data_IF_631873354112
#
_entry.id   IF_631873354112
#
_cell.length_a   1.000
_cell.length_b   1.000
_cell.length_c   1.000
_cell.angle_alpha   90.00
_cell.angle_beta   90.00
_cell.angle_gamma   90.00
#
_symmetry.space_group_name_H-M   'P 1'
#
loop_
_entity.id
_entity.type
_entity.pdbx_description
1 polymer ?
#
# COMPACT_ATOMS: atom_id res chain seq x y z
N UNK A 1 6.29 22.22 5.07
CA UNK A 1 4.89 21.42 6.02
C UNK A 1 4.52 22.93 6.40
N UNK A 2 5.17 23.77 7.49
CA UNK A 2 4.65 25.20 8.26
C UNK A 2 3.92 26.02 6.75
N UNK A 3 5.03 25.47 5.93
CA UNK A 3 4.42 26.93 4.95
C UNK A 3 3.30 26.32 4.22
N UNK A 4 3.12 25.05 4.02
CA UNK A 4 1.89 24.65 2.87
C UNK A 4 0.37 25.18 4.47
N UNK A 5 0.29 24.94 5.31
CA UNK A 5 -0.59 24.91 5.73
C UNK A 5 -1.09 26.75 6.14
N UNK A 6 0.20 27.84 6.33
CA UNK A 6 -0.10 29.06 6.10
C UNK A 6 -0.85 29.47 4.99
N UNK A 7 -0.27 28.56 3.63
CA UNK A 7 -1.07 29.15 2.28
C UNK A 7 -2.81 28.71 1.86
N UNK A 8 -2.63 27.57 2.67
CA UNK A 8 -3.77 27.23 2.55
C UNK A 8 -5.29 27.77 3.66
N UNK A 9 -4.39 27.96 4.83
CA UNK A 9 -5.73 28.80 5.51
C UNK A 9 -5.90 30.42 5.04
N UNK A 10 -4.18 30.78 4.55
CA UNK A 10 -5.18 32.19 3.85
C UNK A 10 -5.69 31.83 2.28
N UNK A 11 -5.72 30.48 2.06
CA UNK A 11 -6.91 30.43 0.96
C UNK A 11 -7.60 29.98 0.97
N UNK A 12 -8.59 29.45 2.26
CA UNK A 12 -9.78 29.53 2.53
C UNK A 12 -10.62 30.41 2.85
N UNK A 13 -9.77 31.81 3.17
CA UNK A 13 -10.35 32.85 4.11
C UNK A 13 -10.44 33.51 2.46
N UNK A 14 -9.58 33.24 1.45
CA UNK A 14 -10.03 34.03 -0.49
C UNK A 14 -11.25 33.61 -0.78
N UNK A 15 -11.48 31.82 -0.67
CA UNK A 15 -12.28 31.79 -0.90
C UNK A 15 -13.39 31.74 -0.55
N UNK A 16 -13.60 31.79 0.83
CA UNK A 16 -15.06 31.65 1.33
C UNK A 16 -15.47 33.32 0.91
N UNK A 17 -14.55 34.65 1.34
CA UNK A 17 -14.84 36.00 0.52
C UNK A 17 -15.25 35.88 -0.62
N UNK A 18 -14.76 35.26 -1.55
CA UNK A 18 -14.85 35.17 -2.87
C UNK A 18 -16.38 34.46 -2.93
N UNK A 19 -16.63 33.04 -2.45
CA UNK A 19 -17.85 32.74 -2.35
C UNK A 19 -18.54 33.46 -2.12
N UNK A 20 -18.89 34.15 -1.00
CA UNK A 20 -19.56 35.07 -0.50
C UNK A 20 -19.83 36.41 -0.93
N UNK A 21 -19.39 36.60 -1.66
CA UNK A 21 -19.25 37.95 -3.04
C UNK A 21 -20.03 37.27 -4.03
N UNK A 22 -19.55 35.88 -4.67
CA UNK A 22 -20.17 35.38 -5.94
C UNK A 22 -21.64 35.35 -5.56
N UNK A 23 -22.38 35.10 -4.38
CA UNK A 23 -23.40 34.67 -3.70
C UNK A 23 -24.39 36.21 -3.71
N UNK A 24 -23.48 36.96 -3.09
CA UNK A 24 -24.95 38.71 -2.78
C UNK A 24 -24.12 39.36 -3.95
N UNK A 25 -23.88 39.35 -5.53
CA UNK A 25 -23.41 40.26 -6.81
C UNK A 25 -24.48 39.86 -7.45
N UNK A 26 -24.83 41.17 -8.02
CA UNK A 26 -26.15 40.83 -9.41
C UNK A 26 -25.20 40.05 -10.38
N UNK A 27 -26.07 39.89 -11.20
CA UNK A 27 -25.77 39.14 -12.67
C UNK A 27 -25.54 40.65 -13.73
N UNK A 28 -24.96 40.58 -15.05
CA UNK A 28 -23.68 40.02 -14.96
C UNK A 28 -23.10 40.22 -14.09
N UNK A 29 -21.67 39.68 -13.68
CA UNK A 29 -20.91 40.57 -12.71
C UNK A 29 -19.77 41.43 -13.38
N UNK A 30 -19.60 42.46 -12.44
CA UNK A 30 -18.63 43.42 -13.17
C UNK A 30 -17.35 43.12 -13.37
N UNK A 31 -17.16 43.19 -14.81
CA UNK A 31 -15.61 43.06 -15.33
C UNK A 31 -14.29 42.83 -14.79
N UNK A 32 -14.19 43.87 -14.00
CA UNK A 32 -13.55 44.44 -12.85
C UNK A 32 -13.27 43.65 -11.77
N UNK A 33 -14.27 42.92 -11.18
CA UNK A 33 -14.41 41.93 -9.89
C UNK A 33 -13.87 40.30 -10.69
N UNK A 34 -14.78 40.12 -11.61
CA UNK A 34 -14.46 38.82 -12.38
C UNK A 34 -12.80 38.84 -12.94
N UNK A 35 -12.26 39.64 -12.93
CA UNK A 35 -10.58 39.46 -13.79
C UNK A 35 -10.19 39.59 -12.14
N UNK A 36 -10.18 40.23 -11.23
CA UNK A 36 -9.74 40.17 -10.03
C UNK A 36 -9.50 38.86 -9.46
N UNK A 37 -10.48 38.17 -9.79
CA UNK A 37 -10.95 36.78 -8.77
C UNK A 37 -10.05 35.92 -10.40
N UNK A 38 -10.25 35.41 -11.49
CA UNK A 38 -9.92 35.06 -12.40
C UNK A 38 -8.32 34.90 -12.10
N UNK A 39 -7.66 36.21 -12.15
CA UNK A 39 -6.23 36.48 -11.64
C UNK A 39 -5.88 35.83 -10.70
N UNK A 40 -6.72 35.95 -9.41
CA UNK A 40 -6.10 35.10 -8.28
C UNK A 40 -6.17 33.76 -8.13
N UNK A 41 -7.25 33.53 -8.71
CA UNK A 41 -7.35 31.74 -9.25
C UNK A 41 -6.30 31.24 -9.88
N UNK A 42 -5.84 32.18 -11.05
CA UNK A 42 -4.90 31.70 -12.07
C UNK A 42 -3.38 31.53 -11.33
N UNK A 43 -3.19 32.36 -10.25
CA UNK A 43 -2.05 32.44 -9.43
C UNK A 43 -2.43 31.27 -8.35
N UNK A 44 -3.15 31.01 -7.63
CA UNK A 44 -3.67 29.91 -6.98
C UNK A 44 -3.37 28.55 -7.69
N UNK A 45 -3.99 28.52 -8.99
CA UNK A 45 -4.07 27.48 -9.45
C UNK A 45 -2.49 27.05 -9.59
N UNK A 46 -1.16 27.69 -10.33
CA UNK A 46 0.00 27.47 -10.39
C UNK A 46 0.72 27.13 -9.03
N UNK A 47 0.49 27.63 -7.87
CA UNK A 47 0.93 27.74 -6.75
C UNK A 47 0.43 25.80 -6.40
N UNK A 48 -0.72 25.74 -6.26
CA UNK A 48 -0.99 24.41 -6.07
C UNK A 48 -0.43 23.27 -6.83
N UNK A 49 -0.26 23.24 -8.37
CA UNK A 49 0.47 22.47 -9.49
C UNK A 49 2.12 22.15 -9.02
N UNK A 50 2.59 23.98 -9.14
CA UNK A 50 3.90 23.53 -8.04
C UNK A 50 4.26 22.22 -7.40
N UNK A 51 3.06 22.79 -5.49
CA UNK A 51 3.04 21.82 -4.68
C UNK A 51 3.23 20.70 -5.11
N UNK A 52 2.17 20.48 -5.81
CA UNK A 52 2.29 18.67 -6.62
C UNK A 52 3.64 18.29 -6.99
N UNK A 53 3.89 19.04 -8.05
CA UNK A 53 5.36 19.16 -8.88
C UNK A 53 6.56 18.86 -7.95
N UNK A 54 6.58 19.41 -6.74
CA UNK A 54 7.50 19.34 -5.71
C UNK A 54 7.44 18.02 -5.04
N UNK A 55 6.14 18.04 -4.37
CA UNK A 55 5.85 16.50 -4.11
C UNK A 55 6.53 15.25 -4.79
N UNK A 56 6.58 15.37 -6.28
CA UNK A 56 6.32 14.17 -7.36
C UNK A 56 8.32 14.48 -7.40
N UNK A 57 8.92 15.68 -7.08
CA UNK A 57 10.19 15.50 -7.14
C UNK A 57 10.89 14.88 -5.80
N UNK A 58 10.23 15.12 -4.90
CA UNK A 58 10.63 14.60 -3.48
C UNK A 58 10.56 13.40 -3.39
N UNK A 59 9.36 12.74 -4.24
CA UNK A 59 9.32 10.71 -4.23
C UNK A 59 10.48 10.81 -5.62
N UNK A 60 10.83 11.17 -6.35
CA UNK A 60 11.33 11.00 -7.41
C UNK A 60 13.52 11.09 -6.55
N UNK A 61 13.48 11.86 -5.84
CA UNK A 61 15.13 12.03 -5.26
C UNK A 61 15.28 11.57 -4.07
N UNK A 62 14.26 10.78 -2.95
CA UNK A 62 14.49 10.63 -1.67
C UNK A 62 13.59 9.65 -1.73
N UNK A 63 14.28 8.44 -0.92
CA UNK A 63 13.43 7.29 -0.14
C UNK A 63 12.72 7.51 1.21
N UNK A 64 11.73 8.14 1.32
CA UNK A 64 11.12 8.58 2.36
C UNK A 64 10.43 7.51 3.34
N UNK A 65 10.09 7.88 4.43
CA UNK A 65 10.11 7.61 5.78
C UNK A 65 8.48 7.00 5.58
N UNK A 66 7.91 5.88 5.74
CA UNK A 66 6.74 5.39 5.72
C UNK A 66 5.17 6.73 6.14
N UNK A 67 6.06 7.28 7.00
CA UNK A 67 4.87 8.11 7.89
C UNK A 67 5.23 9.21 6.78
N UNK A 68 6.03 10.13 6.19
CA UNK A 68 6.17 10.67 5.33
C UNK A 68 5.58 10.73 4.17
N UNK A 69 5.55 9.09 3.50
CA UNK A 69 4.99 8.58 2.37
C UNK A 69 3.37 8.66 2.57
N UNK A 70 3.10 8.65 3.71
CA UNK A 70 1.51 8.42 3.70
C UNK A 70 1.07 10.00 4.09
N UNK A 71 1.57 10.89 4.40
CA UNK A 71 1.36 12.25 4.76
C UNK A 71 1.66 12.87 3.51
N UNK A 72 2.47 12.52 2.44
CA UNK A 72 2.15 13.25 1.07
C UNK A 72 1.05 12.45 -0.18
N UNK A 73 0.73 11.56 0.40
CA UNK A 73 -0.31 10.80 -0.48
C UNK A 73 -1.52 11.94 0.42
N UNK A 74 -1.83 11.71 1.65
CA UNK A 74 -3.11 12.17 2.09
C UNK A 74 -3.28 14.32 1.17
N UNK A 75 -1.82 14.77 1.78
CA UNK A 75 -1.81 15.95 0.85
C UNK A 75 -2.11 16.28 -0.70
N UNK A 76 -1.19 15.24 -1.34
CA UNK A 76 -1.42 15.06 -2.64
C UNK A 76 -3.19 15.21 -3.09
N UNK A 77 -3.83 14.32 -2.31
CA UNK A 77 -5.28 14.22 -1.85
C UNK A 77 -6.01 15.57 -2.23
N UNK A 78 -5.73 15.95 -1.32
CA UNK A 78 -6.12 17.45 -1.00
C UNK A 78 -5.83 18.53 -1.75
N UNK A 79 -4.51 18.61 -2.35
CA UNK A 79 -4.08 19.39 -3.38
C UNK A 79 -4.92 18.97 -4.68
N UNK A 80 -5.30 17.88 -4.91
CA UNK A 80 -6.12 17.44 -6.18
C UNK A 80 -7.54 18.35 -5.98
N UNK A 81 -8.14 17.89 -4.76
CA UNK A 81 -9.53 18.51 -4.35
C UNK A 81 -9.03 19.69 -4.79
N UNK A 82 -8.11 20.83 -4.14
CA UNK A 82 -8.43 22.19 -4.05
C UNK A 82 -8.55 22.24 -5.56
N UNK A 83 -7.52 21.88 -6.39
CA UNK A 83 -7.66 22.18 -8.25
C UNK A 83 -9.13 22.26 -8.19
N UNK A 84 -9.87 20.95 -8.40
CA UNK A 84 -11.13 20.74 -9.07
C UNK A 84 -11.89 22.10 -7.93
N UNK A 85 -11.79 22.47 -6.53
CA UNK A 85 -12.53 23.49 -6.43
C UNK A 85 -12.44 24.69 -6.93
N UNK A 86 -10.56 25.06 -7.90
CA UNK A 86 -10.60 26.46 -8.52
C UNK A 86 -11.01 25.99 -9.75
N UNK A 87 -10.83 25.14 -10.30
CA UNK A 87 -11.82 24.79 -11.58
C UNK A 87 -12.82 25.13 -12.02
N UNK A 88 -13.47 24.67 -10.58
CA UNK A 88 -15.40 24.88 -10.80
C UNK A 88 -15.77 26.25 -10.93
N UNK A 89 -14.88 27.14 -9.51
CA UNK A 89 -15.37 28.01 -9.40
C UNK A 89 -14.86 29.45 -10.93
N UNK A 90 -13.76 28.90 -11.09
CA UNK A 90 -13.38 29.87 -12.61
C UNK A 90 -14.59 29.57 -13.59
N UNK A 91 -14.94 28.62 -13.82
CA UNK A 91 -15.80 28.24 -14.57
C UNK A 91 -16.91 29.01 -14.36
N UNK A 92 -17.67 28.84 -13.02
CA UNK A 92 -18.44 29.83 -12.73
C UNK A 92 -18.24 31.17 -13.00
N UNK A 93 -17.55 32.09 -12.70
CA UNK A 93 -17.21 33.10 -13.12
C UNK A 93 -17.14 33.59 -14.74
N UNK A 94 -16.79 32.71 -14.94
CA UNK A 94 -16.80 33.43 -16.71
C UNK A 94 -18.05 32.69 -17.57
N UNK A 95 -18.76 32.12 -16.69
CA UNK A 95 -20.54 32.22 -16.57
C UNK A 95 -21.25 33.13 -16.29
N UNK A 96 -20.58 33.35 -14.86
CA UNK A 96 -21.54 34.81 -14.62
C UNK A 96 -21.15 36.05 -15.15
N UNK A 97 -19.74 36.27 -16.04
CA UNK A 97 -18.80 37.73 -16.89
C UNK A 97 -20.14 37.71 -17.93
N UNK A 98 -20.77 36.50 -18.66
CA UNK A 98 -21.27 37.02 -20.00
C UNK A 98 -22.83 36.66 -19.74
N UNK A 99 -22.97 35.91 -18.84
CA UNK A 99 -24.83 35.70 -18.52
C UNK A 99 -25.37 36.60 -17.78
N UNK A 100 -27.01 37.09 -17.91
CA UNK A 100 -27.68 37.60 -17.40
C UNK A 100 -28.28 37.61 -16.25
N UNK A 101 -28.25 35.99 -16.25
CA UNK A 101 -29.05 35.30 -15.55
C UNK A 101 -27.96 33.40 -15.12
N UNK A 102 -28.17 33.00 -14.30
CA UNK A 102 -27.21 32.05 -13.48
C UNK A 102 -27.41 30.79 -14.21
N UNK A 103 -29.01 30.70 -14.93
CA UNK A 103 -29.81 29.63 -15.72
C UNK A 103 -29.76 28.16 -14.74
N UNK A 104 -29.55 27.18 -15.66
CA UNK A 104 -29.46 26.00 -15.58
C UNK A 104 -27.94 25.05 -15.35
N UNK A 105 -26.95 25.79 -15.44
CA UNK A 105 -25.57 25.24 -15.32
C UNK A 105 -25.25 24.98 -14.07
N UNK A 106 -24.15 23.65 -13.98
CA UNK A 106 -24.22 23.09 -12.97
C UNK A 106 -22.75 23.04 -12.81
N UNK A 107 -21.82 24.04 -12.18
CA UNK A 107 -20.19 24.03 -11.10
C UNK A 107 -20.36 22.86 -10.25
N UNK A 108 -20.50 21.64 -10.37
CA UNK A 108 -20.32 20.63 -9.61
C UNK A 108 -19.62 19.14 -10.06
N UNK A 109 -18.58 18.96 -8.83
CA UNK A 109 -18.21 18.02 -9.47
C UNK A 109 -18.22 16.34 -8.36
N UNK A 110 -18.02 15.49 -8.41
CA UNK A 110 -17.35 14.50 -7.05
C UNK A 110 -16.17 14.25 -7.52
N UNK A 111 -15.52 14.18 -5.82
CA UNK A 111 -14.15 13.59 -5.76
C UNK A 111 -13.99 12.87 -4.72
N UNK A 112 -13.24 11.90 -5.22
CA UNK A 112 -12.93 10.76 -4.31
C UNK A 112 -12.15 11.35 -3.64
N UNK A 113 -11.84 11.37 -2.25
CA UNK A 113 -11.37 11.54 -1.22
C UNK A 113 -10.51 10.39 -0.21
N UNK A 114 -11.12 9.59 -0.44
CA UNK A 114 -10.20 7.84 -0.03
C UNK A 114 -10.08 6.66 -1.34
N UNK A 115 -9.65 6.42 -1.05
CA UNK A 115 -9.56 4.96 -2.28
C UNK A 115 -8.80 4.22 -1.51
N UNK A 116 -8.90 2.62 -1.14
CA UNK A 116 -7.62 1.47 -0.91
C UNK A 116 -7.37 0.83 -2.32
N UNK A 117 -7.20 1.84 -3.32
CA UNK A 117 -6.57 1.13 -4.67
C UNK A 117 -5.49 2.18 -4.45
N UNK A 118 -4.64 1.92 -5.45
CA UNK A 118 -4.39 0.64 -6.60
C UNK A 118 -4.23 -0.52 -5.03
N UNK A 119 -5.11 -1.59 -5.54
CA UNK A 119 -5.06 -3.02 -4.59
C UNK A 119 -5.20 -4.33 -5.84
N UNK A 120 -5.28 -5.43 -4.95
CA UNK A 120 -5.52 -6.40 -5.48
C UNK A 120 -6.88 -6.96 -4.23
N UNK A 121 -7.90 -6.96 -5.10
CA UNK A 121 -9.20 -7.17 -4.46
C UNK A 121 -10.06 -9.15 -4.74
N UNK A 122 -10.09 -9.22 -3.75
CA UNK A 122 -10.72 -10.51 -4.04
C UNK A 122 -12.01 -10.57 -3.81
N UNK A 123 -12.84 -11.80 -4.73
CA UNK A 123 -14.31 -11.45 -5.04
C UNK A 123 -15.12 -11.58 -3.96
N UNK A 124 -16.36 -11.41 -3.80
CA UNK A 124 -17.59 -11.50 -2.71
C UNK A 124 -16.71 -10.92 -1.71
N UNK A 125 -15.56 -10.28 -1.28
CA UNK A 125 -15.14 -9.81 -0.03
C UNK A 125 -15.12 -8.05 -0.26
N UNK A 126 -15.70 -7.94 1.37
CA UNK A 126 -15.46 -6.46 1.33
C UNK A 126 -14.71 -5.47 0.95
N UNK A 127 -14.79 -4.40 0.52
CA UNK A 127 -13.35 -3.54 0.34
C UNK A 127 -13.28 -2.79 1.26
N UNK A 128 -12.14 -2.41 1.42
CA UNK A 128 -12.24 -1.06 2.06
C UNK A 128 -12.81 0.08 1.95
N UNK A 129 -13.36 1.20 2.65
CA UNK A 129 -14.38 2.25 2.51
C UNK A 129 -13.57 2.90 1.70
N UNK A 130 -14.72 3.19 0.44
CA UNK A 130 -14.44 4.55 -0.22
C UNK A 130 -15.12 6.23 0.03
N UNK A 131 -14.53 7.30 -0.11
CA UNK A 131 -15.17 8.50 0.53
C UNK A 131 -15.10 9.10 -0.99
N UNK A 132 -16.37 9.69 -1.13
CA UNK A 132 -16.89 10.62 -2.16
C UNK A 132 -17.44 11.64 -1.70
N UNK A 133 -16.65 12.87 -2.33
CA UNK A 133 -17.30 14.18 -1.85
C UNK A 133 -18.16 14.90 -3.27
N UNK A 134 -18.98 15.81 -2.48
CA UNK A 134 -19.46 16.68 -3.33
C UNK A 134 -18.86 17.96 -3.18
N UNK A 135 -18.48 18.01 -3.96
CA UNK A 135 -17.78 20.03 -4.95
C UNK A 135 -18.78 20.43 -5.26
N UNK A 136 -19.38 21.88 -4.89
CA UNK A 136 -19.87 22.75 -5.45
C UNK A 136 -19.47 23.97 -5.10
N UNK A 137 -19.57 24.53 -6.22
CA UNK A 137 -19.39 26.68 -6.72
C UNK A 137 -20.60 27.34 -6.09
N UNK A 138 -20.40 28.49 -6.01
CA UNK A 138 -21.04 29.39 -4.96
C UNK A 138 -22.05 29.40 -4.67
N UNK A 139 -22.99 30.09 -6.45
CA UNK A 139 -24.62 29.76 -6.14
C UNK A 139 -25.04 28.26 -6.79
N UNK A 140 -24.08 27.80 -6.83
CA UNK A 140 -24.43 26.37 -7.42
C UNK A 140 -25.79 25.19 -6.40
N UNK A 141 -27.04 25.55 -6.82
CA UNK A 141 -28.09 25.20 -5.76
C UNK A 141 -28.20 23.88 -6.76
N UNK A 142 -28.29 22.32 -5.95
CA UNK A 142 -28.09 21.27 -6.91
C UNK A 142 -28.98 20.64 -5.91
N UNK A 143 -30.07 19.95 -7.06
CA UNK A 143 -31.28 19.35 -6.41
C UNK A 143 -30.72 17.60 -6.35
N UNK A 144 -30.23 16.63 -5.83
CA UNK A 144 -29.76 15.26 -5.96
C UNK A 144 -31.19 14.62 -5.91
N UNK A 145 -30.87 13.48 -7.27
CA UNK A 145 -31.83 13.03 -8.14
C UNK A 145 -32.17 11.46 -7.54
N UNK A 146 -31.08 11.31 -6.53
CA UNK A 146 -30.82 9.82 -5.63
C UNK A 146 -29.53 9.44 -5.20
N UNK A 147 -29.05 8.52 -5.11
CA UNK A 147 -28.23 8.38 -4.41
C UNK A 147 -26.89 8.12 -5.31
N UNK A 148 -25.44 8.36 -4.99
CA UNK A 148 -24.36 8.15 -5.48
C UNK A 148 -24.41 6.70 -6.25
N UNK A 149 -23.76 6.64 -7.25
CA UNK A 149 -23.44 5.48 -7.91
C UNK A 149 -22.42 5.45 -8.29
N UNK A 150 -21.47 4.41 -7.99
CA UNK A 150 -20.34 3.49 -8.50
C UNK A 150 -20.29 2.79 -9.81
N UNK A 151 -19.96 2.65 -10.75
CA UNK A 151 -20.11 1.93 -11.80
C UNK A 151 -17.92 2.07 -12.56
N UNK A 152 -18.02 0.31 -12.50
CA UNK A 152 -17.11 -0.43 -13.08
C UNK A 152 -16.59 0.15 -14.49
N UNK A 153 -15.83 0.65 -15.02
CA UNK A 153 -14.99 0.97 -15.87
C UNK A 153 -13.91 -0.13 -16.38
N UNK A 154 -14.66 -1.03 -17.34
CA UNK A 154 -13.18 -1.84 -17.98
C UNK A 154 -13.15 -1.80 -19.38
N UNK A 155 -12.36 -1.56 -20.00
CA UNK A 155 -11.91 -2.26 -21.50
C UNK A 155 -12.67 -3.58 -21.89
N UNK A 156 -12.82 -4.15 -20.76
CA UNK A 156 -13.28 -5.83 -20.89
C UNK A 156 -14.85 -5.91 -20.83
N UNK A 157 -14.86 -6.56 -22.23
CA UNK A 157 -16.30 -7.10 -22.16
C UNK A 157 -16.35 -8.90 -21.65
N UNK A 158 -17.45 -8.37 -20.57
CA UNK A 158 -17.88 -9.55 -19.94
C UNK A 158 -18.60 -10.47 -20.98
N UNK A 159 -17.76 -11.45 -20.96
CA UNK A 159 -18.00 -12.52 -22.20
C UNK A 159 -19.21 -13.34 -21.78
N UNK A 160 -20.75 -12.96 -22.14
CA UNK A 160 -21.92 -13.90 -22.15
C UNK A 160 -22.76 -14.46 -21.19
N UNK A 161 -21.93 -14.10 -20.55
CA UNK A 161 -22.69 -14.83 -19.14
C UNK A 161 -23.65 -13.75 -18.50
N UNK A 162 -25.19 -14.02 -17.96
CA UNK A 162 -26.10 -13.54 -17.43
C UNK A 162 -26.04 -12.92 -16.13
N UNK A 163 -24.66 -12.31 -15.77
CA UNK A 163 -24.06 -11.74 -14.30
C UNK A 163 -24.91 -10.60 -13.88
N UNK A 164 -26.36 -10.22 -13.63
CA UNK A 164 -26.10 -9.26 -12.83
C UNK A 164 -25.22 -8.82 -11.77
N UNK A 165 -25.36 -7.08 -12.11
CA UNK A 165 -24.07 -6.09 -11.63
C UNK A 165 -22.79 -6.61 -11.62
N UNK A 166 -21.60 -6.22 -11.86
CA UNK A 166 -20.13 -7.04 -11.67
C UNK A 166 -19.88 -6.27 -10.18
N UNK A 167 -20.38 -5.65 -9.35
CA UNK A 167 -20.48 -4.89 -8.11
C UNK A 167 -22.02 -5.22 -7.04
N UNK A 168 -21.80 -5.66 -6.03
CA UNK A 168 -22.51 -5.01 -4.76
C UNK A 168 -22.59 -3.65 -4.03
N UNK A 169 -23.57 -3.32 -3.24
CA UNK A 169 -23.31 -2.12 -2.50
C UNK A 169 -22.68 -0.82 -3.27
N UNK A 170 -22.82 -0.63 -4.34
CA UNK A 170 -22.65 0.39 -5.47
C UNK A 170 -23.35 1.61 -5.53
N UNK A 171 -24.47 1.84 -4.58
CA UNK A 171 -25.29 3.07 -4.24
C UNK A 171 -24.85 3.15 -3.02
N UNK A 172 -24.86 4.52 -2.70
CA UNK A 172 -25.21 5.16 -1.47
C UNK A 172 -25.20 6.68 -1.39
N UNK A 173 -25.91 7.41 -0.34
CA UNK A 173 -26.77 8.47 -0.10
C UNK A 173 -25.29 9.36 0.64
N UNK A 174 -25.00 11.02 0.65
CA UNK A 174 -24.38 11.85 1.01
C UNK A 174 -25.12 11.73 2.87
N UNK A 175 -23.63 11.52 3.60
CA UNK A 175 -24.35 12.34 4.82
C UNK A 175 -24.05 13.69 5.02
N UNK A 176 -24.82 14.37 6.34
CA UNK A 176 -24.87 15.66 6.76
C UNK A 176 -23.11 16.44 6.36
N UNK A 177 -22.62 16.05 6.17
CA UNK A 177 -21.09 16.73 5.63
C UNK A 177 -20.68 16.56 4.45
N UNK A 178 -21.64 16.02 3.74
CA UNK A 178 -21.28 15.97 2.18
C UNK A 178 -20.72 14.64 1.73
N UNK A 179 -20.43 13.93 2.64
CA UNK A 179 -19.63 12.72 2.11
C UNK A 179 -20.42 11.38 2.36
N UNK A 180 -20.28 10.59 0.58
CA UNK A 180 -20.42 9.79 0.37
C UNK A 180 -19.93 8.52 0.62
N UNK A 181 -20.27 6.97 1.96
CA UNK A 181 -19.03 6.66 2.11
C UNK A 181 -19.68 4.72 1.58
N UNK A 182 -18.97 4.76 1.04
CA UNK A 182 -19.16 2.66 0.54
C UNK A 182 -18.45 2.10 1.34
N UNK A 183 -18.99 1.68 2.04
CA UNK A 183 -18.63 0.36 3.15
C UNK A 183 -19.23 -0.46 2.87
N UNK A 184 -19.84 -1.24 2.36
CA UNK A 184 -20.75 -2.52 1.82
C UNK A 184 -20.18 -2.93 0.51
N UNK A 185 -19.26 -1.83 -0.39
CA UNK A 185 -18.45 -2.37 -1.58
C UNK A 185 -17.75 -3.59 -1.63
N UNK A 186 -18.83 -4.67 -2.74
CA UNK A 186 -18.17 -6.25 -3.49
C UNK A 186 -18.21 -6.39 -4.05
N UNK A 187 -16.95 -6.43 -5.01
CA UNK A 187 -16.80 -7.07 -6.48
C UNK A 187 -17.81 -8.78 -6.70
N UNK A 188 -18.28 -9.02 -7.06
CA UNK A 188 -18.93 -10.25 -7.51
C UNK A 188 -18.58 -11.08 -8.94
N UNK A 189 -17.69 -10.27 -9.55
CA UNK A 189 -17.14 -11.00 -10.65
C UNK A 189 -15.76 -10.40 -10.99
N UNK A 190 -14.83 -11.80 -10.82
CA UNK A 190 -13.28 -11.63 -11.00
C UNK A 190 -12.82 -11.26 -12.62
N UNK A 191 -11.72 -9.98 -12.78
CA UNK A 191 -11.34 -9.13 -14.02
C UNK A 191 -10.28 -9.79 -15.05
N UNK A 192 -10.16 -10.88 -14.70
CA UNK A 192 -9.41 -11.64 -15.32
C UNK A 192 -7.94 -11.88 -15.23
N UNK A 193 -7.54 -10.64 -14.67
CA UNK A 193 -6.14 -10.11 -14.43
C UNK A 193 -6.39 -9.00 -15.39
N UNK A 194 -7.15 -8.41 -15.65
CA UNK A 194 -7.74 -6.82 -15.95
C UNK A 194 -7.73 -6.39 -15.41
N UNK A 195 -7.03 -4.84 -15.52
CA UNK A 195 -6.85 -3.70 -14.75
C UNK A 195 -8.22 -2.92 -14.97
N UNK A 196 -9.13 -2.39 -13.35
CA UNK A 196 -10.58 -1.73 -13.69
C UNK A 196 -10.36 -0.70 -12.94
N UNK A 197 -11.55 0.26 -13.43
CA UNK A 197 -11.80 1.56 -12.09
C UNK A 197 -13.27 1.88 -12.28
N UNK A 198 -13.31 2.47 -11.02
CA UNK A 198 -14.65 3.27 -10.66
C UNK A 198 -14.73 4.37 -11.10
N UNK A 199 -15.97 4.91 -11.42
CA UNK A 199 -16.12 6.24 -11.68
C UNK A 199 -17.37 6.50 -11.05
N UNK A 200 -17.55 7.10 -10.06
CA UNK A 200 -18.84 7.52 -9.23
C UNK A 200 -19.13 8.88 -10.58
N UNK A 201 -21.13 8.14 -10.22
CA UNK A 201 -21.70 8.95 -10.82
C UNK A 201 -23.32 9.45 -9.84
N UNK A 202 -23.70 10.60 -10.00
CA UNK A 202 -24.86 11.22 -9.33
C UNK A 202 -26.18 12.04 -10.48
N UNK A 203 -27.09 11.41 -10.59
CA UNK A 203 -28.07 12.41 -11.55
C UNK A 203 -28.54 13.41 -10.44
N UNK A 204 -28.63 14.74 -10.98
CA UNK A 204 -28.67 16.28 -10.65
C UNK A 204 -29.56 16.73 -11.19
N UNK A 205 -30.79 18.02 -10.85
CA UNK A 205 -31.56 18.73 -11.66
C UNK A 205 -30.92 20.26 -10.84
N UNK A 206 -30.69 21.28 -11.70
CA UNK A 206 -30.94 22.48 -11.59
C UNK A 206 -31.99 23.23 -12.44
N UNK A 207 -32.86 23.63 -11.69
CA UNK A 207 -34.12 24.19 -12.31
C UNK A 207 -34.92 22.84 -13.16
N UNK A 208 -35.08 22.79 -14.41
CA UNK A 208 -35.30 21.85 -15.44
C UNK A 208 -34.45 21.46 -16.26
N UNK A 209 -32.74 21.27 -15.92
CA UNK A 209 -32.07 20.72 -16.57
C UNK A 209 -31.69 19.54 -15.47
N UNK A 210 -31.96 18.37 -16.20
CA UNK A 210 -31.07 17.43 -15.58
C UNK A 210 -29.83 16.73 -16.19
N UNK A 211 -28.94 17.36 -15.26
CA UNK A 211 -27.60 16.67 -15.75
C UNK A 211 -26.74 15.46 -14.73
N UNK A 212 -25.70 14.57 -14.88
CA UNK A 212 -24.69 13.54 -14.50
C UNK A 212 -23.68 14.33 -14.02
N UNK A 213 -23.31 14.26 -12.75
CA UNK A 213 -22.24 14.49 -12.20
C UNK A 213 -21.33 13.44 -12.12
N UNK A 214 -20.08 13.78 -12.64
CA UNK A 214 -19.11 12.37 -12.50
C UNK A 214 -17.35 12.67 -11.94
N UNK A 215 -17.48 11.60 -11.05
CA UNK A 215 -15.88 11.85 -10.96
C UNK A 215 -14.74 11.58 -11.78
N UNK A 216 -13.82 11.42 -11.47
CA UNK A 216 -12.58 11.35 -11.42
C UNK A 216 -12.62 9.79 -11.60
N UNK A 217 -11.43 9.13 -12.58
CA UNK A 217 -11.29 7.29 -12.08
C UNK A 217 -10.87 7.23 -10.89
N UNK A 218 -10.89 6.42 -10.47
CA UNK A 218 -10.56 5.26 -9.15
C UNK A 218 -8.66 5.40 -9.82
N UNK A 219 -7.87 5.05 -8.84
CA UNK A 219 -6.22 4.12 -9.40
C UNK A 219 -7.01 3.21 -9.22
N UNK A 220 -6.64 2.10 -10.53
CA UNK A 220 -7.04 0.87 -10.99
C UNK A 220 -6.63 0.15 -9.67
N UNK A 221 -7.03 -1.25 -10.13
CA UNK A 221 -7.76 -2.45 -9.28
C UNK A 221 -7.84 -3.60 -9.95
N UNK A 222 -7.51 -4.82 -9.74
CA UNK A 222 -7.74 -5.87 -10.25
C UNK A 222 -8.34 -6.96 -9.32
N UNK A 223 -9.34 -7.57 -9.81
CA UNK A 223 -10.72 -8.36 -8.96
C UNK A 223 -10.34 -10.12 -8.84
N UNK A 224 -9.57 -10.27 -8.09
CA UNK A 224 -9.32 -11.94 -8.15
C UNK A 224 -9.83 -12.87 -7.75
N UNK A 225 -10.50 -13.89 -8.32
CA UNK A 225 -11.45 -15.01 -7.89
C UNK A 225 -10.64 -16.34 -6.69
N UNK A 226 -9.48 -16.29 -6.56
CA UNK A 226 -8.44 -17.23 -6.08
C UNK A 226 -7.04 -16.29 -5.82
N UNK A 227 -6.73 -16.97 -3.83
CA UNK A 227 -5.49 -15.89 -3.66
C UNK A 227 -3.66 -16.57 -4.42
N UNK A 228 -4.03 -17.38 -4.62
CA UNK A 228 -3.02 -17.98 -5.80
C UNK A 228 -2.85 -17.13 -6.94
N UNK A 229 -3.88 -16.23 -7.49
CA UNK A 229 -3.50 -15.38 -8.59
C UNK A 229 -3.03 -14.02 -8.17
N UNK A 230 -2.84 -13.78 -6.51
CA UNK A 230 -2.71 -12.16 -6.06
C UNK A 230 -1.24 -12.12 -6.38
N UNK A 231 -0.42 -12.84 -6.77
CA UNK A 231 0.84 -12.22 -7.00
C UNK A 231 1.25 -11.54 -8.52
N UNK A 232 1.03 -12.71 -9.23
CA UNK A 232 0.71 -12.44 -10.49
C UNK A 232 -0.23 -10.92 -10.86
N UNK A 233 -1.42 -10.90 -10.10
CA UNK A 233 -2.67 -9.51 -10.13
C UNK A 233 -1.88 -8.02 -9.23
N UNK A 234 -0.60 -8.56 -8.13
CA UNK A 234 -0.61 -7.69 -7.64
C UNK A 234 0.99 -7.07 -8.38
N UNK A 235 1.73 -8.09 -9.22
CA UNK A 235 2.72 -7.35 -9.83
C UNK A 235 2.31 -6.75 -10.84
N UNK A 236 1.17 -7.15 -11.78
CA UNK A 236 0.68 -5.77 -12.59
C UNK A 236 0.23 -4.63 -12.35
N UNK A 237 0.10 -4.77 -11.22
CA UNK A 237 -0.96 -3.11 -10.69
C UNK A 237 -0.10 -2.84 -10.20
N UNK A 238 1.58 -3.37 -9.53
CA UNK A 238 2.60 -2.18 -9.03
C UNK A 238 3.52 -2.04 -10.52
N UNK A 239 3.33 -2.89 -11.11
CA UNK A 239 4.38 -2.35 -12.39
C UNK A 239 3.90 -1.42 -13.00
N UNK A 240 2.60 -1.37 -13.24
CA UNK A 240 1.93 -0.31 -14.08
C UNK A 240 1.84 1.31 -13.01
N UNK A 241 1.80 1.73 -11.45
CA UNK A 241 2.02 2.04 -10.53
C UNK A 241 3.96 2.92 -10.59
N UNK A 242 4.46 1.72 -10.24
CA UNK A 242 5.83 2.11 -10.72
C UNK A 242 6.33 3.01 -12.23
N UNK A 243 5.89 2.29 -13.39
CA UNK A 243 6.12 2.77 -14.68
C UNK A 243 5.58 3.82 -14.90
N UNK A 244 4.22 4.05 -14.84
CA UNK A 244 2.98 5.03 -15.87
C UNK A 244 3.63 4.85 -16.93
N UNK A 245 3.72 4.07 -17.50
CA UNK A 245 4.03 4.26 -19.67
C UNK A 245 5.57 4.31 -19.28
N UNK A 246 6.43 4.92 -18.53
CA UNK A 246 7.80 4.95 -18.75
C UNK A 246 8.83 4.00 -18.74
N UNK A 247 9.66 3.87 -19.36
CA UNK A 247 10.07 2.61 -19.65
C UNK A 247 11.12 2.29 -18.51
N UNK A 248 12.10 3.37 -17.60
CA UNK A 248 12.57 3.74 -16.28
C UNK A 248 12.18 4.46 -15.17
N UNK A 249 12.52 4.32 -14.07
CA UNK A 249 12.21 5.37 -12.72
C UNK A 249 13.27 5.84 -11.92
N UNK A 250 13.52 6.36 -11.09
CA UNK A 250 14.64 6.24 -9.94
C UNK A 250 14.36 5.31 -8.99
N UNK A 251 15.75 4.74 -8.63
CA UNK A 251 15.80 3.84 -7.65
C UNK A 251 15.24 4.20 -6.06
N UNK A 252 14.91 5.91 -5.95
CA UNK A 252 13.69 6.16 -4.83
C UNK A 252 12.52 6.37 -5.20
N UNK A 253 12.38 6.67 -6.19
CA UNK A 253 10.59 6.42 -6.57
C UNK A 253 10.12 5.33 -6.20
N UNK A 254 11.05 4.01 -7.03
CA UNK A 254 10.30 2.62 -7.12
C UNK A 254 10.38 2.39 -5.63
N UNK A 255 11.63 2.53 -4.74
CA UNK A 255 11.26 2.02 -3.09
C UNK A 255 9.72 2.56 -2.67
N UNK A 256 9.87 3.82 -2.92
CA UNK A 256 8.88 4.52 -2.60
C UNK A 256 7.36 4.06 -2.68
N UNK A 257 7.27 3.34 -4.09
CA UNK A 257 5.96 2.36 -4.46
C UNK A 257 6.27 1.25 -3.86
N UNK A 258 6.94 0.56 -4.05
CA UNK A 258 7.12 -0.89 -3.42
C UNK A 258 6.88 -0.38 -1.74
N UNK A 259 7.20 0.30 -1.17
CA UNK A 259 6.88 0.25 0.18
C UNK A 259 5.48 0.60 0.59
N UNK A 260 4.52 1.50 -0.29
CA UNK A 260 3.51 1.85 -0.01
C UNK A 260 2.68 0.63 -0.45
N UNK A 261 2.86 -0.15 -1.45
CA UNK A 261 2.31 -1.43 -1.74
C UNK A 261 2.53 -2.38 -0.93
N UNK A 262 3.30 -2.55 -0.09
CA UNK A 262 4.22 -3.46 1.00
C UNK A 262 3.30 -3.28 2.13
N UNK A 263 2.94 -2.25 2.56
CA UNK A 263 2.29 -1.71 3.65
C UNK A 263 0.75 -2.54 3.40
N UNK A 264 0.29 -2.01 2.29
CA UNK A 264 -0.96 -2.72 2.09
C UNK A 264 -1.02 -4.06 2.08
N UNK A 265 -0.29 -4.32 1.14
CA UNK A 265 -0.62 -6.10 1.09
C UNK A 265 -0.06 -6.66 2.37
N UNK A 266 0.68 -5.87 3.41
CA UNK A 266 0.82 -6.20 4.89
C UNK A 266 0.06 -6.26 6.00
N UNK A 267 -1.06 -5.31 5.26
CA UNK A 267 -1.87 -5.23 5.82
C UNK A 267 -1.56 -4.44 7.66
N UNK A 268 -0.40 -3.29 7.43
CA UNK A 268 0.08 -2.32 8.50
C UNK A 268 -1.09 -1.30 8.23
N UNK A 269 -0.99 -0.79 9.49
CA UNK A 269 -1.62 0.60 9.73
C UNK A 269 -0.86 1.75 9.35
N UNK A 270 -0.71 2.11 8.50
CA UNK A 270 -0.07 3.59 8.19
C UNK A 270 0.35 4.81 8.85
N UNK A 271 -0.28 4.64 10.18
CA UNK A 271 -0.20 5.52 10.97
C UNK A 271 0.97 4.98 11.91
N UNK A 272 1.31 3.25 12.52
CA UNK A 272 1.63 2.31 13.62
C UNK A 272 2.26 1.33 12.31
N UNK A 273 2.70 1.35 11.74
CA UNK A 273 3.18 0.80 11.11
C UNK A 273 5.04 -0.35 11.73
N UNK A 274 4.43 -1.76 12.27
CA UNK A 274 5.12 -2.58 12.98
C UNK A 274 6.24 -2.83 12.14
N UNK A 275 6.41 -3.15 11.25
CA UNK A 275 7.45 -3.48 10.17
C UNK A 275 7.77 -3.29 8.72
N UNK A 276 8.58 -1.59 8.62
CA UNK A 276 8.76 -1.70 7.21
C UNK A 276 9.69 -2.12 6.41
N UNK A 277 9.44 -2.16 4.90
CA UNK A 277 10.92 -2.35 4.44
C UNK A 277 11.84 -1.61 4.71
N UNK A 278 12.99 -2.51 5.45
CA UNK A 278 14.39 -1.61 5.42
C UNK A 278 15.33 -1.02 4.26
N UNK A 279 16.17 -0.42 4.67
CA UNK A 279 17.82 0.01 3.13
C UNK A 279 17.89 -1.46 3.39
N UNK A 280 18.15 -3.05 4.89
CA UNK A 280 19.08 -4.01 4.50
C UNK A 280 17.91 -4.81 3.92
N UNK A 281 16.61 -4.39 3.67
CA UNK A 281 15.92 -5.48 3.38
C UNK A 281 15.92 -4.86 1.55
N UNK A 282 16.09 -3.88 0.99
CA UNK A 282 16.48 -3.25 -0.39
C UNK A 282 17.84 -3.70 -0.80
N UNK A 283 18.37 -3.57 0.02
CA UNK A 283 19.80 -4.22 -0.65
C UNK A 283 20.23 -5.38 -1.25
N UNK A 284 19.37 -6.33 -0.04
CA UNK A 284 19.00 -7.54 -0.19
C UNK A 284 18.30 -7.84 -1.20
N UNK A 285 17.18 -7.46 -2.09
CA UNK A 285 16.77 -7.55 -3.23
C UNK A 285 17.90 -7.19 -4.14
N UNK A 286 18.44 -6.15 -3.94
CA UNK A 286 19.22 -5.56 -5.18
C UNK A 286 20.24 -6.58 -5.83
N UNK A 287 20.71 -6.89 -4.68
CA UNK A 287 22.55 -7.79 -4.83
C UNK A 287 21.89 -9.18 -5.20
N UNK A 288 20.78 -9.49 -5.04
CA UNK A 288 20.13 -11.50 -5.53
C UNK A 288 19.82 -11.28 -6.94
N UNK A 289 18.66 -10.12 -7.25
CA UNK A 289 18.21 -10.05 -8.29
C UNK A 289 19.28 -9.09 -9.23
N UNK A 290 19.63 -8.41 -8.78
CA UNK A 290 20.30 -7.60 -9.57
C UNK A 290 21.68 -7.31 -10.20
N UNK A 291 22.45 -7.88 -9.30
CA UNK A 291 23.92 -8.27 -8.75
C UNK A 291 24.61 -6.62 -8.07
N UNK A 292 23.76 -5.74 -7.79
CA UNK A 292 23.92 -4.78 -7.61
C UNK A 292 23.71 -4.27 -6.37
N UNK A 293 24.76 -3.34 -4.95
CA UNK A 293 24.13 -2.88 -3.99
C UNK A 293 22.93 -2.21 -3.82
N UNK A 294 22.38 -1.69 -3.25
CA UNK A 294 21.05 -0.09 -2.94
C UNK A 294 22.37 0.91 -2.85
N UNK A 295 21.66 1.58 -3.43
CA UNK A 295 22.89 3.37 -3.42
C UNK A 295 23.20 4.30 -2.31
N UNK A 296 22.13 3.75 -1.48
CA UNK A 296 21.98 4.22 0.10
C UNK A 296 22.62 3.70 1.29
N UNK A 297 23.05 2.84 0.76
CA UNK A 297 24.01 2.39 1.90
C UNK A 297 25.51 2.49 1.63
N UNK A 298 26.15 3.63 0.80
CA UNK A 298 27.11 4.07 0.54
C UNK A 298 27.53 4.79 1.55
N UNK A 299 28.40 4.23 2.59
CA UNK A 299 29.53 5.40 3.53
C UNK A 299 30.16 6.12 2.39
N UNK A 300 30.51 7.16 2.70
CA UNK A 300 31.53 8.44 1.99
C UNK A 300 32.65 8.28 1.25
N UNK A 301 33.03 6.60 1.36
CA UNK A 301 34.08 6.14 1.08
C UNK A 301 34.18 5.55 -0.49
N UNK A 302 32.81 5.07 -1.29
CA UNK A 302 32.80 4.03 -1.85
C UNK A 302 32.98 5.09 -3.50
N UNK A 303 33.51 4.75 -4.45
CA UNK A 303 34.04 5.35 -5.81
C UNK A 303 32.60 5.70 -6.63
N UNK A 304 33.12 7.00 -7.33
CA UNK A 304 31.68 7.56 -8.00
C UNK A 304 30.87 6.74 -8.62
N UNK A 305 29.32 6.82 -8.23
CA UNK A 305 28.34 5.99 -9.17
C UNK A 305 28.55 6.06 -10.52
N UNK A 306 28.39 5.25 -11.45
CA UNK A 306 28.54 4.91 -12.93
C UNK A 306 27.49 5.25 -13.20
N UNK A 307 27.32 6.30 -14.63
CA UNK A 307 26.47 7.12 -14.72
C UNK A 307 25.12 6.18 -15.19
N UNK A 308 23.96 6.32 -14.48
CA UNK A 308 22.76 4.61 -14.62
C UNK A 308 22.84 4.03 -13.45
N UNK A 309 23.13 4.07 -12.48
CA UNK A 309 23.11 3.26 -11.48
C UNK A 309 22.13 3.64 -10.35
N UNK A 310 21.73 4.73 -10.17
CA UNK A 310 20.12 5.45 -10.00
C UNK A 310 18.82 4.78 -10.41
N UNK A 311 19.00 4.11 -12.02
CA UNK A 311 17.64 3.64 -12.63
C UNK A 311 17.19 2.23 -12.21
N UNK A 312 16.29 1.92 -12.67
CA UNK A 312 15.51 0.67 -12.81
C UNK A 312 14.80 0.73 -14.21
N UNK A 313 14.46 -0.26 -15.01
CA UNK A 313 14.00 -0.52 -16.20
C UNK A 313 12.75 -1.57 -15.23
N UNK A 314 12.21 -1.73 -16.63
CA UNK A 314 10.97 -2.78 -16.30
C UNK A 314 11.56 -4.40 -16.19
N UNK A 315 12.26 -4.40 -17.14
CA UNK A 315 13.18 -5.98 -16.67
C UNK A 315 13.87 -6.29 -15.74
N UNK A 316 14.25 -5.07 -14.64
CA UNK A 316 15.01 -5.09 -13.35
C UNK A 316 13.49 -5.31 -12.06
N UNK A 317 12.55 -4.59 -12.56
CA UNK A 317 11.38 -5.18 -11.59
C UNK A 317 11.16 -6.33 -12.02
N UNK A 318 10.61 -6.96 -13.46
CA UNK A 318 10.34 -8.48 -13.05
C UNK A 318 11.35 -9.39 -12.93
N UNK A 319 12.48 -9.06 -12.59
CA UNK A 319 13.57 -9.70 -11.68
C UNK A 319 13.47 -9.23 -10.22
N UNK A 320 12.85 -8.14 -9.67
CA UNK A 320 13.29 -8.42 -8.62
C UNK A 320 12.00 -9.29 -8.36
N UNK A 321 10.46 -8.80 -8.54
CA UNK A 321 8.82 -9.17 -8.66
C UNK A 321 9.16 -11.06 -8.62
N UNK A 322 10.41 -11.78 -9.34
CA UNK A 322 9.59 -12.97 -9.32
C UNK A 322 10.58 -13.65 -8.60
N UNK A 323 10.99 -12.99 -7.63
CA UNK A 323 11.06 -13.72 -6.05
C UNK A 323 10.23 -12.58 -4.83
N UNK A 324 10.27 -11.40 -4.78
CA UNK A 324 9.54 -10.84 -4.07
C UNK A 324 8.02 -10.89 -3.81
N UNK A 325 7.16 -10.85 -5.41
CA UNK A 325 6.11 -11.63 -5.22
C UNK A 325 5.24 -12.39 -5.13
N UNK A 326 5.98 -13.54 -4.84
CA UNK A 326 5.70 -15.02 -4.38
C UNK A 326 6.08 -14.69 -2.55
N UNK A 327 7.07 -14.52 -2.48
CA UNK A 327 7.21 -14.03 -0.69
C UNK A 327 6.85 -13.22 -0.05
N UNK A 328 5.86 -12.22 -1.29
CA UNK A 328 4.98 -11.03 -0.53
C UNK A 328 3.11 -11.94 -0.35
N UNK A 329 3.12 -12.59 -1.18
CA UNK A 329 1.72 -13.42 -1.42
C UNK A 329 2.12 -14.40 0.02
N UNK A 330 2.94 -14.88 0.27
CA UNK A 330 3.24 -16.20 1.43
C UNK A 330 2.89 -15.26 2.64
N UNK A 331 3.72 -14.23 3.09
CA UNK A 331 3.67 -13.49 3.63
C UNK A 331 2.09 -12.92 4.32
N UNK A 332 1.39 -12.55 3.07
CA UNK A 332 0.33 -11.96 3.29
C UNK A 332 -0.93 -13.11 3.89
N UNK A 333 -1.12 -14.17 2.93
CA UNK A 333 -1.46 -15.51 3.12
C UNK A 333 -0.94 -16.79 3.77
N UNK A 334 -0.66 -17.09 4.35
CA UNK A 334 0.39 -18.41 4.99
C UNK A 334 0.37 -18.10 6.11
N UNK A 335 -0.39 -18.95 7.01
CA UNK A 335 -0.99 -18.72 8.37
C UNK A 335 0.55 -19.09 9.43
N UNK A 336 0.22 -17.18 10.20
CA UNK A 336 1.47 -16.91 11.16
C UNK A 336 2.51 -16.79 10.61
N UNK A 337 2.44 -16.37 9.26
CA UNK A 337 3.79 -15.83 8.48
C UNK A 337 4.07 -14.57 8.88
N UNK A 338 2.78 -13.90 8.80
CA UNK A 338 3.09 -11.98 8.90
C UNK A 338 3.11 -12.20 10.57
N UNK A 339 2.54 -12.35 11.69
CA UNK A 339 2.79 -12.54 12.67
C UNK A 339 4.70 -12.65 13.29
N UNK A 340 5.00 -13.93 12.39
CA UNK A 340 6.23 -13.92 12.64
C UNK A 340 7.44 -13.02 12.19
N UNK A 341 6.98 -12.54 11.00
CA UNK A 341 7.80 -11.56 10.09
C UNK A 341 7.45 -10.14 11.37
N UNK A 342 6.42 -9.95 11.68
CA UNK A 342 5.89 -8.59 13.14
C UNK A 342 6.87 -8.55 14.21
N UNK A 343 7.17 -9.91 14.52
CA UNK A 343 7.73 -10.18 15.60
C UNK A 343 9.04 -10.37 15.58
N UNK A 344 9.80 -9.98 14.75
CA UNK A 344 10.86 -10.46 13.96
C UNK A 344 11.77 -11.81 14.12
N UNK A 345 10.71 -12.76 14.68
CA UNK A 345 11.16 -13.86 14.36
C UNK A 345 11.69 -15.05 13.38
N UNK A 346 10.75 -13.99 12.36
CA UNK A 346 11.01 -14.30 10.74
C UNK A 346 11.75 -12.99 10.02
N UNK A 347 12.68 -13.10 9.89
CA UNK A 347 14.09 -12.47 9.26
C UNK A 347 13.41 -12.65 7.92
N UNK A 348 13.71 -13.42 7.03
CA UNK A 348 13.04 -13.35 5.39
C UNK A 348 14.25 -12.47 4.74
N UNK A 349 14.34 -11.44 4.55
CA UNK A 349 15.21 -11.12 3.92
C UNK A 349 16.98 -10.89 4.16
N UNK A 350 17.30 -12.23 4.19
CA UNK A 350 18.49 -12.01 4.59
C UNK A 350 19.30 -13.54 3.44
N UNK A 351 20.56 -13.20 3.35
CA UNK A 351 21.55 -13.62 2.46
C UNK A 351 21.73 -15.17 3.34
N UNK A 352 21.88 -16.28 2.52
CA UNK A 352 22.44 -17.52 3.27
C UNK A 352 24.42 -16.87 3.88
N UNK A 353 24.78 -16.11 3.16
CA UNK A 353 26.10 -16.21 3.96
C UNK A 353 25.92 -14.96 5.20
N UNK A 354 25.17 -14.09 5.50
CA UNK A 354 24.71 -13.31 6.18
C UNK A 354 24.39 -13.86 7.65
N UNK A 355 23.00 -14.62 7.52
CA UNK A 355 22.85 -15.68 7.90
C UNK A 355 23.95 -16.83 9.15
N UNK A 356 25.02 -17.27 8.28
CA UNK A 356 25.95 -17.85 8.33
C UNK A 356 27.22 -17.27 9.66
N UNK A 357 26.89 -15.83 8.61
CA UNK A 357 28.09 -15.15 9.66
C UNK A 357 27.27 -14.57 10.98
N UNK A 358 26.47 -14.37 11.33
CA UNK A 358 25.20 -14.63 12.47
C UNK A 358 25.84 -15.67 13.58
N UNK A 359 25.21 -16.38 12.76
CA UNK A 359 25.48 -17.82 13.34
C UNK A 359 26.68 -18.27 14.09
N UNK A 360 27.80 -18.18 13.69
CA UNK A 360 29.03 -18.52 13.51
C UNK A 360 29.68 -18.52 15.32
N UNK A 361 29.14 -17.41 15.75
CA UNK A 361 29.78 -16.88 16.95
C UNK A 361 28.43 -17.11 17.93
N UNK A 362 27.43 -17.98 17.73
CA UNK A 362 26.21 -18.18 18.66
C UNK A 362 26.50 -19.53 18.85
N UNK A 363 25.33 -19.93 20.24
CA UNK A 363 24.96 -20.95 20.86
C UNK A 363 24.77 -21.99 19.76
N UNK A 364 25.14 -23.67 20.16
CA UNK A 364 24.35 -24.74 19.67
C UNK A 364 22.94 -24.38 19.41
N UNK A 365 22.55 -24.60 18.38
CA UNK A 365 20.39 -24.99 18.61
C UNK A 365 20.21 -23.18 18.27
N UNK A 366 21.00 -22.15 18.09
CA UNK A 366 20.47 -21.01 17.51
C UNK A 366 20.05 -21.09 16.03
N UNK A 367 19.48 -20.41 15.48
CA UNK A 367 18.50 -20.79 14.26
C UNK A 367 17.74 -18.89 13.72
N UNK A 368 18.14 -19.08 12.51
CA UNK A 368 17.51 -17.75 11.68
C UNK A 368 16.70 -18.40 11.02
N UNK A 369 15.07 -17.99 10.73
CA UNK A 369 14.33 -18.03 9.72
C UNK A 369 14.10 -17.00 8.60
N UNK A 370 14.55 -17.21 7.29
CA UNK A 370 14.64 -16.60 6.26
C UNK A 370 13.91 -17.22 4.80
N UNK A 371 13.65 -16.59 4.38
CA UNK A 371 13.45 -16.54 2.52
C UNK A 371 14.35 -17.47 2.18
N UNK A 372 14.28 -18.49 1.22
CA UNK A 372 15.44 -19.30 0.50
C UNK A 372 15.88 -18.35 -1.37
N UNK A 373 17.14 -18.44 -0.98
CA UNK A 373 17.53 -17.44 -2.44
C UNK A 373 17.70 -18.29 -3.32
N UNK A 374 17.76 -19.64 -3.20
CA UNK A 374 17.75 -20.68 -4.67
C UNK A 374 16.16 -21.07 -5.09
N UNK A 375 15.24 -20.48 -4.22
CA UNK A 375 13.57 -20.61 -4.99
C UNK A 375 12.97 -18.93 -5.45
N UNK A 376 12.14 -19.33 -6.32
CA UNK A 376 11.73 -18.14 -6.70
C UNK A 376 10.22 -17.82 -6.11
N UNK A 377 9.61 -19.43 -5.44
CA UNK A 377 8.03 -19.45 -4.79
C UNK A 377 8.43 -19.23 -3.47
N UNK A 378 9.19 -18.16 -3.20
CA UNK A 378 9.08 -17.86 -1.79
C UNK A 378 9.23 -19.58 -0.59
N UNK A 379 10.05 -19.76 -1.09
CA UNK A 379 9.95 -20.98 0.05
C UNK A 379 11.00 -21.04 1.20
N UNK A 380 10.72 -20.90 2.33
CA UNK A 380 11.34 -20.71 3.62
C UNK A 380 12.67 -21.75 3.59
N UNK A 381 13.37 -20.96 4.52
CA UNK A 381 14.58 -22.01 4.91
C UNK A 381 15.06 -21.21 6.19
N UNK A 382 15.83 -22.58 6.95
CA UNK A 382 16.14 -22.30 8.29
C UNK A 382 17.68 -22.78 8.77
N UNK A 383 18.33 -21.64 8.65
CA UNK A 383 19.60 -21.72 9.10
C UNK A 383 19.78 -22.16 10.74
N UNK A 384 20.86 -22.76 10.64
CA UNK A 384 20.42 -23.08 12.35
C UNK A 384 22.59 -23.48 12.92
N UNK A 385 23.01 -23.33 13.75
CA UNK A 385 23.94 -23.71 14.63
C UNK A 385 24.37 -25.41 15.11
N UNK A 386 25.06 -26.02 14.66
CA UNK A 386 24.61 -27.73 14.90
C UNK A 386 25.96 -28.11 16.16
N UNK A 387 26.73 -27.92 15.62
CA UNK A 387 27.78 -27.72 16.65
C UNK A 387 28.92 -26.77 16.49
N UNK A 388 29.88 -26.57 17.04
CA UNK A 388 30.69 -25.40 17.23
C UNK A 388 31.39 -24.66 15.90
N UNK A 389 31.74 -25.57 14.65
CA UNK A 389 32.10 -25.47 13.52
C UNK A 389 30.94 -25.36 12.34
N UNK A 390 30.01 -26.33 12.48
CA UNK A 390 28.69 -26.53 11.36
C UNK A 390 27.42 -25.95 11.60
N UNK A 391 27.14 -25.02 10.54
CA UNK A 391 25.70 -24.20 10.71
C UNK A 391 25.72 -25.17 9.00
N UNK A 392 24.05 -25.35 9.36
CA UNK A 392 23.27 -26.08 8.54
C UNK A 392 22.04 -25.28 8.17
N UNK A 393 21.53 -26.03 6.69
CA UNK A 393 21.03 -25.13 6.06
C UNK A 393 19.14 -25.97 5.77
N UNK A 394 18.13 -26.38 5.88
CA UNK A 394 17.28 -26.28 5.92
C UNK A 394 16.05 -25.83 5.22
N UNK A 395 15.84 -26.68 4.25
CA UNK A 395 14.63 -25.91 3.28
C UNK A 395 13.11 -26.72 3.76
N UNK A 396 12.49 -25.95 4.01
CA UNK A 396 11.30 -26.16 4.35
C UNK A 396 10.54 -26.84 3.47
N UNK A 397 9.82 -27.93 3.58
CA UNK A 397 9.25 -28.71 2.43
C UNK A 397 7.81 -27.94 2.80
N UNK A 398 6.78 -27.72 1.49
CA UNK A 398 5.34 -27.66 1.50
C UNK A 398 4.89 -28.38 2.83
N UNK A 399 4.73 -30.10 2.72
CA UNK A 399 4.28 -30.84 2.98
C UNK A 399 4.26 -30.91 4.52
N UNK A 400 5.39 -29.70 5.09
CA UNK A 400 5.75 -29.75 6.76
C UNK A 400 4.82 -28.29 7.32
N UNK A 401 4.64 -27.48 6.39
CA UNK A 401 3.43 -26.21 6.45
C UNK A 401 2.54 -26.40 5.81
N UNK A 402 1.83 -26.94 5.14
CA UNK A 402 0.55 -27.16 4.33
C UNK A 402 -0.30 -28.29 4.97
N UNK A 403 -1.42 -27.92 5.71
CA UNK A 403 -2.81 -28.80 5.90
C UNK A 403 -3.06 -28.49 7.40
N UNK A 404 -4.15 -29.11 7.86
CA UNK A 404 -4.54 -28.49 9.27
C UNK A 404 -3.75 -28.83 10.18
N UNK A 405 -3.71 -27.89 11.08
CA UNK A 405 -2.72 -28.01 12.52
C UNK A 405 -1.53 -27.16 12.62
N UNK A 406 -1.13 -28.03 10.68
CA UNK A 406 0.73 -27.84 10.04
C UNK A 406 0.84 -26.26 9.82
N UNK A 407 1.84 -25.68 10.41
CA UNK A 407 2.58 -23.83 10.35
C UNK A 407 3.92 -24.29 10.37
N UNK A 408 4.42 -23.17 9.95
CA UNK A 408 5.67 -22.54 10.11
C UNK A 408 6.25 -22.43 11.62
N UNK A 409 5.24 -21.85 12.49
CA UNK A 409 5.05 -21.64 13.95
C UNK A 409 5.32 -23.35 14.46
N UNK A 410 4.43 -24.23 14.42
CA UNK A 410 4.46 -25.24 15.05
C UNK A 410 5.22 -26.40 14.21
N UNK A 411 5.74 -26.25 12.87
CA UNK A 411 7.55 -26.64 12.42
C UNK A 411 8.26 -26.13 13.42
N UNK A 412 8.54 -25.61 13.81
CA UNK A 412 9.27 -24.29 14.83
C UNK A 412 9.94 -24.98 15.81
N UNK A 413 8.73 -25.03 16.60
CA UNK A 413 8.20 -25.74 17.70
C UNK A 413 8.47 -27.21 18.07
N UNK A 414 7.97 -27.59 17.41
CA UNK A 414 8.20 -29.13 17.35
C UNK A 414 9.47 -29.67 16.88
N UNK A 415 10.70 -28.97 16.65
CA UNK A 415 11.51 -29.39 16.18
C UNK A 415 12.88 -29.00 17.31
N UNK A 416 13.23 -29.76 18.27
CA UNK A 416 14.02 -30.19 19.02
C UNK A 416 14.92 -29.42 19.17
N UNK A 417 15.85 -29.39 18.04
CA UNK A 417 17.37 -29.43 18.07
C UNK A 417 17.69 -27.23 17.55
N UNK A 418 16.07 -26.86 17.49
CA UNK A 418 15.96 -25.71 17.79
C UNK A 418 16.21 -24.79 19.33
N UNK A 419 16.48 -23.77 19.48
CA UNK A 419 16.84 -24.02 20.61
C UNK A 419 16.69 -22.18 20.59
N UNK A 420 17.19 -21.70 20.28
CA UNK A 420 17.39 -20.22 20.37
C UNK A 420 17.15 -19.52 18.72
N UNK A 421 16.28 -18.40 19.00
CA UNK A 421 15.72 -17.40 17.71
C UNK A 421 16.74 -16.44 17.77
N UNK A 422 17.34 -16.00 16.45
CA UNK A 422 17.80 -14.68 15.86
C UNK A 422 16.38 -14.14 15.83
N UNK A 423 16.36 -12.73 16.52
CA UNK A 423 15.25 -11.95 16.38
C UNK A 423 15.61 -10.61 15.78
N UNK A 424 14.95 -10.27 14.49
CA UNK A 424 15.52 -8.67 13.90
C UNK A 424 14.49 -7.99 14.68
N UNK A 425 15.47 -6.35 14.68
CA UNK A 425 14.44 -5.26 15.54
C UNK A 425 15.07 -4.56 14.18
N UNK A 426 13.88 -3.70 13.77
CA UNK A 426 14.12 -2.71 13.61
C UNK A 426 13.88 -1.29 14.50
N UNK A 427 15.38 -0.68 14.69
CA UNK A 427 15.40 0.80 15.48
C UNK A 427 14.95 2.23 15.04
N UNK A 428 14.99 2.63 15.42
CA UNK A 428 14.55 4.58 14.77
C UNK A 428 15.42 4.81 13.37
N UNK A 429 15.13 5.37 12.35
CA UNK A 429 15.90 5.43 11.94
C UNK A 429 16.01 4.13 10.97
N UNK A 430 15.39 3.25 10.91
CA UNK A 430 15.44 2.15 9.69
C UNK A 430 16.16 1.21 9.83
N UNK A 431 17.38 1.27 11.09
CA UNK A 431 18.57 0.85 11.44
C UNK A 431 18.41 -0.85 11.70
N UNK A 432 18.58 -2.03 11.34
CA UNK A 432 18.79 -3.14 11.57
C UNK A 432 19.75 -3.91 12.81
N UNK A 433 19.06 -4.53 13.96
CA UNK A 433 19.52 -4.86 14.89
C UNK A 433 19.00 -6.28 15.12
N UNK A 434 19.80 -6.98 16.20
CA UNK A 434 19.41 -8.40 16.63
C UNK A 434 19.47 -8.86 17.95
N UNK A 435 18.69 -9.47 18.21
CA UNK A 435 18.85 -9.99 19.60
C UNK A 435 18.71 -11.44 19.37
N UNK A 436 19.41 -12.70 20.30
CA UNK A 436 18.92 -13.96 20.64
C UNK A 436 18.21 -13.95 21.58
N UNK A 437 17.17 -15.12 21.51
CA UNK A 437 15.93 -15.09 22.74
C UNK A 437 15.56 -16.65 22.41
N UNK A 438 15.09 -16.97 23.37
CA UNK A 438 14.87 -18.41 23.44
C UNK A 438 13.60 -18.70 22.84
N UNK A 439 13.45 -20.37 22.18
CA UNK A 439 12.20 -20.35 21.34
C UNK A 439 11.12 -20.32 22.01
N UNK A 440 11.04 -21.15 22.97
CA UNK A 440 9.74 -20.69 23.56
C UNK A 440 9.12 -19.29 23.66
N UNK A 441 10.01 -18.46 24.51
CA UNK A 441 9.15 -16.84 24.25
C UNK A 441 9.02 -16.59 23.55
N UNK A 442 9.89 -16.73 22.44
CA UNK A 442 9.66 -16.37 20.62
C UNK A 442 8.49 -16.72 20.45
N UNK A 443 8.00 -17.71 20.46
CA UNK A 443 6.76 -18.39 19.66
C UNK A 443 5.66 -18.41 20.51
N UNK A 444 5.69 -17.95 22.37
CA UNK A 444 4.78 -17.38 22.87
C UNK A 444 4.11 -16.24 22.26
N UNK A 445 4.77 -15.25 21.66
CA UNK A 445 4.56 -14.23 21.74
C UNK A 445 3.58 -13.83 20.49
N UNK A 446 4.05 -15.06 19.92
CA UNK A 446 2.89 -15.21 18.42
C UNK A 446 1.89 -16.25 18.17
N UNK A 447 1.61 -16.65 19.50
CA UNK A 447 0.24 -17.75 19.36
C UNK A 447 -0.12 -18.11 20.79
N UNK A 448 -1.55 -17.93 20.78
CA UNK A 448 -2.30 -18.12 21.91
C UNK A 448 -1.94 -18.84 22.90
N UNK A 449 -1.88 -18.47 24.51
CA UNK A 449 -1.60 -19.44 25.37
C UNK A 449 -2.33 -21.05 25.05
N UNK A 450 -1.72 -22.12 24.73
CA UNK A 450 -2.41 -23.41 25.23
C UNK A 450 -2.96 -22.91 26.70
N UNK A 451 -4.26 -23.24 26.71
CA UNK A 451 -4.78 -23.89 28.68
C UNK A 451 -3.85 -24.93 28.48
N UNK A 452 -2.93 -24.84 29.33
CA UNK A 452 -1.86 -25.73 29.98
C UNK A 452 -3.39 -26.73 30.80
N UNK A 453 -3.04 -27.74 29.90
CA UNK A 453 -3.92 -29.01 31.03
C UNK A 453 -3.32 -28.91 31.78
N UNK A 454 -3.84 -28.88 33.43
CA UNK A 454 -2.23 -29.68 34.29
C UNK A 454 -2.35 -31.10 33.65
N UNK A 455 -1.12 -31.59 33.47
CA UNK A 455 -1.24 -32.76 34.05
C UNK A 455 -0.89 -32.89 35.06
N UNK A 456 -1.95 -34.19 35.36
CA UNK A 456 -1.90 -35.08 36.66
C UNK A 456 -0.66 -35.52 37.18
N UNK A 457 -0.66 -35.11 38.61
CA UNK A 457 0.18 -35.68 39.11
C UNK A 457 1.49 -36.85 38.51
N UNK A 458 2.61 -36.43 38.67
CA UNK A 458 4.32 -37.32 38.56
C UNK A 458 4.65 -37.41 37.22
N UNK A 459 4.01 -37.83 36.26
CA UNK A 459 4.27 -38.53 35.10
C UNK A 459 4.51 -37.11 34.01
N UNK A 460 5.48 -36.93 33.58
CA UNK A 460 5.87 -36.27 31.87
C UNK A 460 5.60 -37.62 30.85
N UNK A 461 4.70 -37.14 29.76
CA UNK A 461 3.80 -37.85 28.68
C UNK A 461 4.99 -37.77 27.82
N UNK A 462 6.06 -37.31 27.89
CA UNK A 462 7.54 -37.74 27.26
C UNK A 462 8.83 -38.86 27.57
N UNK A 463 8.44 -40.18 27.08
CA UNK A 463 9.67 -40.78 27.11
C UNK A 463 11.12 -39.74 26.49
N UNK A 464 11.78 -39.99 27.48
CA UNK A 464 13.30 -39.64 27.28
C UNK A 464 13.74 -40.52 26.37
N UNK A 465 13.67 -40.09 24.65
CA UNK A 465 14.52 -40.42 24.00
C UNK A 465 15.89 -39.90 23.36
N UNK A 466 16.63 -40.48 24.96
CA UNK A 466 18.10 -39.89 24.44
C UNK A 466 18.82 -41.38 24.10
N UNK A 467 18.75 -41.01 22.66
CA UNK A 467 19.48 -41.58 21.41
C UNK A 467 21.14 -41.06 21.53
N UNK A 468 21.88 -41.54 22.77
CA UNK A 468 23.08 -41.29 22.71
C UNK A 468 23.57 -42.84 22.65
N UNK A 469 24.31 -43.14 21.23
CA UNK A 469 25.13 -44.12 20.82
C UNK A 469 26.73 -43.50 20.60
N UNK A 470 27.05 -43.30 21.53
CA UNK A 470 28.17 -43.39 21.82
C UNK A 470 28.89 -44.49 20.89
N UNK A 471 30.35 -44.02 20.40
CA UNK A 471 31.32 -45.10 19.78
C UNK A 471 31.77 -46.21 20.83
N UNK A 472 32.05 -47.18 20.28
CA UNK A 472 32.95 -48.08 21.10
C UNK A 472 32.55 -49.57 20.50
N UNK A 473 33.45 -50.37 19.59
CA UNK A 473 34.38 -50.28 19.21
C UNK A 473 35.22 -50.79 17.95
#
# INVERSE_FOLDING_TARGET
MEESSHCLGVGEEFLNNMVDSLRRGSLPLSEHSATYWLQSLSKRKEITEGQIAKILNLESSNVLSCKALFQLSMHTNNLKKHLTIIDLNKKEIEHCLNSLEYGDMIFAALHISYSPFPSTVKQHVIVDPIEVNLLASARTEIQLLGPVKGELLSDWSLGNKKCSSPMQGQEEHFDDKGVATFSKLKFVVGTGRKMVNIKFRIPTQSNANMQTIESSQSEPFIVITNTKQWDEAQGILLKKDIFRGRLEVTIPYFCNIIQRHYIQSTRQDPLRIVRPLTPSDFDYLFSIKLGRSFPANKSSRSPPVSPGANILTQKDYDNIWSFFGPALQKLRYQKYLLPMWNSGLFWGFISKNESEKILQSSAIGTFVIRFSEESSDGTVAVAYKQSQIEIRHYRVRPKEIAGQGKSLLQFVRENRSLLYAVRMKVQEGLEVSWDIIEKHQALEMIGKKKKTARTGEGYDAEVLDLGIDMLAV
#
